data_IF_436595965389
#
_entry.id   IF_436595965389
#
_cell.length_a   1.000
_cell.length_b   1.000
_cell.length_c   1.000
_cell.angle_alpha   90.00
_cell.angle_beta   90.00
_cell.angle_gamma   90.00
#
_symmetry.space_group_name_H-M   'P 1'
#
loop_
_entity.id
_entity.type
_entity.pdbx_description
1 polymer ?
#
# COMPACT_ATOMS: atom_id res chain seq x y z
N UNK A 1 0.72 28.19 -65.88
CA UNK A 1 1.79 27.86 -64.93
C UNK A 1 1.71 27.74 -63.21
N UNK A 2 1.71 26.42 -62.77
CA UNK A 2 0.77 26.78 -61.31
C UNK A 2 1.44 27.64 -60.37
N UNK A 3 1.18 28.39 -59.43
CA UNK A 3 1.93 28.62 -58.19
C UNK A 3 1.82 28.02 -56.84
N UNK A 4 3.23 27.89 -56.45
CA UNK A 4 3.85 26.80 -55.73
C UNK A 4 3.54 27.31 -54.45
N UNK A 5 2.38 26.80 -54.16
CA UNK A 5 2.23 27.57 -52.55
C UNK A 5 2.86 26.32 -51.30
N UNK A 6 3.93 26.89 -50.86
CA UNK A 6 4.84 26.37 -49.54
C UNK A 6 4.22 26.66 -48.45
N UNK A 7 3.58 25.32 -48.23
CA UNK A 7 2.82 25.02 -46.67
C UNK A 7 4.43 24.98 -45.45
N UNK A 8 4.31 25.43 -44.83
CA UNK A 8 5.14 25.28 -43.62
C UNK A 8 4.03 24.16 -42.88
N UNK A 9 4.55 23.22 -42.40
CA UNK A 9 4.15 21.93 -41.30
C UNK A 9 4.74 22.40 -40.49
N UNK A 10 4.02 22.97 -39.26
CA UNK A 10 4.48 23.13 -38.05
C UNK A 10 4.44 21.67 -37.50
N UNK A 11 5.50 20.86 -36.79
CA UNK A 11 5.32 19.66 -36.74
C UNK A 11 4.88 20.37 -34.70
N UNK A 12 4.04 19.74 -34.25
CA UNK A 12 3.75 19.88 -32.89
C UNK A 12 3.73 18.43 -32.34
N UNK A 13 5.26 18.29 -31.48
CA UNK A 13 6.09 17.61 -30.53
C UNK A 13 4.78 17.38 -29.34
N UNK A 14 4.09 16.64 -29.36
CA UNK A 14 3.23 16.41 -28.15
C UNK A 14 4.14 15.97 -26.97
N UNK A 15 4.78 17.04 -26.36
CA UNK A 15 5.36 16.16 -24.72
C UNK A 15 4.22 15.26 -23.94
N UNK A 16 4.21 13.91 -24.44
CA UNK A 16 3.93 12.93 -23.33
C UNK A 16 4.49 13.35 -22.11
N UNK A 17 4.11 13.63 -21.07
CA UNK A 17 4.46 13.53 -19.39
C UNK A 17 4.90 12.10 -19.04
N UNK A 18 5.80 11.85 -18.97
CA UNK A 18 5.86 10.30 -17.62
C UNK A 18 5.51 10.74 -16.80
N UNK A 19 4.18 10.52 -15.65
CA UNK A 19 4.16 10.65 -14.62
C UNK A 19 5.48 9.60 -14.26
N UNK A 20 5.83 9.30 -12.92
CA UNK A 20 6.53 8.08 -12.30
C UNK A 20 4.85 7.12 -11.97
N UNK A 21 4.77 6.13 -12.54
CA UNK A 21 4.25 5.18 -11.96
C UNK A 21 4.62 4.50 -10.62
N UNK A 22 4.25 4.72 -9.51
CA UNK A 22 4.54 4.36 -8.42
C UNK A 22 3.72 2.83 -8.52
N UNK A 23 5.02 1.81 -8.14
CA UNK A 23 4.36 0.43 -7.91
C UNK A 23 3.05 0.00 -7.54
N UNK A 24 2.68 -1.15 -7.62
CA UNK A 24 1.79 -1.64 -7.48
C UNK A 24 1.79 -1.97 -5.55
N UNK A 25 0.72 -1.72 -4.49
CA UNK A 25 0.79 -1.83 -3.41
C UNK A 25 0.44 -3.19 -3.46
N UNK A 26 -0.18 -3.93 -4.18
CA UNK A 26 -0.96 -5.00 -4.49
C UNK A 26 0.35 -6.04 -4.06
N UNK A 27 -0.23 -7.39 -3.02
CA UNK A 27 1.06 -8.27 -3.01
C UNK A 27 1.23 -8.89 -1.60
N UNK A 28 2.29 -9.95 -1.15
CA UNK A 28 2.70 -10.22 0.30
C UNK A 28 3.62 -9.59 0.67
N UNK A 29 3.37 -9.18 2.33
CA UNK A 29 4.49 -8.54 2.73
C UNK A 29 4.96 -8.69 3.89
N UNK A 30 6.31 -9.02 4.08
CA UNK A 30 6.77 -9.45 5.70
C UNK A 30 6.96 -8.42 6.23
N UNK A 31 6.85 -8.04 7.65
CA UNK A 31 6.93 -7.14 8.79
C UNK A 31 8.44 -7.19 8.86
N UNK A 32 9.03 -6.20 9.31
CA UNK A 32 10.94 -5.95 9.96
C UNK A 32 11.17 -7.16 10.99
N UNK A 33 10.42 -7.66 11.88
CA UNK A 33 10.71 -8.72 12.98
C UNK A 33 10.53 -9.89 12.42
N UNK A 34 9.85 -10.15 10.74
CA UNK A 34 9.76 -11.73 10.06
C UNK A 34 8.54 -12.01 10.74
N UNK A 35 7.84 -12.02 11.68
CA UNK A 35 6.95 -12.65 12.52
C UNK A 35 5.39 -13.07 11.60
N UNK A 36 5.14 -12.36 11.07
CA UNK A 36 3.76 -11.83 10.61
C UNK A 36 4.29 -11.59 8.76
N UNK A 37 3.15 -12.19 7.83
CA UNK A 37 2.86 -11.53 6.66
C UNK A 37 1.57 -11.20 6.29
N UNK A 38 1.16 -10.39 5.18
CA UNK A 38 -0.29 -10.04 5.02
C UNK A 38 0.04 -9.97 3.87
N UNK A 39 -1.28 -10.40 2.99
CA UNK A 39 -1.88 -10.84 1.76
C UNK A 39 -2.67 -8.77 1.55
N UNK A 40 -1.83 -8.16 0.82
CA UNK A 40 -2.08 -6.90 0.61
C UNK A 40 -3.14 -6.55 -0.95
N UNK A 41 -4.22 -6.28 -0.62
CA UNK A 41 -5.22 -5.81 -1.93
C UNK A 41 -5.76 -4.57 -1.98
N UNK A 42 -6.08 -4.20 -3.42
CA UNK A 42 -6.95 -3.16 -3.30
C UNK A 42 -8.64 -3.59 -3.16
N UNK A 43 -9.55 -3.03 -2.67
CA UNK A 43 -10.70 -3.68 -2.22
C UNK A 43 -11.52 -1.96 -2.07
N UNK A 44 -12.92 -2.34 -1.86
CA UNK A 44 -13.74 -1.38 -1.78
C UNK A 44 -14.08 -0.91 -3.66
N UNK A 45 -13.53 0.77 -4.02
CA UNK A 45 -13.64 1.20 -5.01
C UNK A 45 -12.71 1.08 -6.17
N UNK A 46 -12.03 0.35 -5.99
CA UNK A 46 -10.27 -0.36 -6.54
C UNK A 46 -9.16 0.25 -5.66
N UNK A 47 -9.35 1.79 -5.06
CA UNK A 47 -8.20 2.38 -4.31
C UNK A 47 -7.96 2.15 -3.24
N UNK A 48 -8.57 1.61 -2.63
CA UNK A 48 -9.16 0.99 -1.20
C UNK A 48 -7.75 0.17 -0.85
N UNK A 49 -6.96 0.19 0.46
CA UNK A 49 -6.36 -1.19 0.53
C UNK A 49 -7.04 -1.99 1.67
N UNK A 50 -6.90 -3.05 1.54
CA UNK A 50 -7.01 -3.97 2.49
C UNK A 50 -5.98 -5.23 2.54
N UNK A 51 -5.87 -5.80 4.20
CA UNK A 51 -4.98 -6.47 4.69
C UNK A 51 -5.13 -7.60 5.15
N UNK A 52 -4.89 -9.05 5.07
CA UNK A 52 -4.89 -9.96 5.55
C UNK A 52 -4.13 -10.62 6.16
N UNK A 53 -4.20 -10.90 7.62
CA UNK A 53 -2.97 -11.08 8.40
C UNK A 53 -2.88 -13.16 7.84
N UNK A 54 -2.22 -14.04 6.70
CA UNK A 54 -1.77 -14.69 6.41
C UNK A 54 -1.11 -16.09 6.81
N UNK A 55 0.04 -15.31 7.42
CA UNK A 55 1.03 -15.85 7.83
C UNK A 55 1.84 -15.65 9.62
N UNK A 56 2.16 -16.58 10.39
CA UNK A 56 2.69 -16.12 12.06
C UNK A 56 3.95 -17.27 11.63
N UNK A 57 5.32 -16.70 12.17
CA UNK A 57 6.01 -17.05 12.91
C UNK A 57 7.11 -16.50 13.70
N UNK A 58 8.38 -16.98 14.22
CA UNK A 58 9.56 -16.28 15.35
C UNK A 58 8.29 -16.43 15.99
N UNK A 59 7.28 -17.70 16.92
CA UNK A 59 7.21 -17.19 18.25
C UNK A 59 5.60 -16.30 18.21
N UNK A 60 5.26 -16.08 17.01
CA UNK A 60 4.37 -14.66 17.05
C UNK A 60 3.03 -16.01 16.78
N UNK A 61 2.73 -17.42 16.31
CA UNK A 61 1.83 -18.49 15.97
C UNK A 61 1.58 -19.05 17.24
N UNK A 62 1.25 -17.58 18.72
CA UNK A 62 0.54 -18.09 19.87
C UNK A 62 -0.76 -17.89 20.22
N UNK A 63 -1.22 -17.96 21.19
CA UNK A 63 -2.56 -18.13 21.47
C UNK A 63 -2.92 -16.29 21.49
N UNK A 64 -2.45 -15.64 21.82
CA UNK A 64 -2.84 -13.98 21.52
C UNK A 64 -2.65 -14.14 20.00
N UNK A 65 -2.27 -14.41 18.93
CA UNK A 65 -2.10 -14.08 17.73
C UNK A 65 -3.18 -14.71 16.46
N UNK A 66 -3.08 -16.23 17.21
CA UNK A 66 -3.92 -17.25 16.02
C UNK A 66 -5.44 -16.23 15.87
N UNK A 67 -6.01 -15.85 16.75
CA UNK A 67 -7.60 -15.77 16.44
C UNK A 67 -7.43 -14.26 15.57
N UNK A 68 -6.50 -14.04 15.00
CA UNK A 68 -6.18 -13.15 13.70
C UNK A 68 -5.81 -13.76 12.45
N UNK A 69 -5.86 -14.74 12.62
CA UNK A 69 -4.95 -15.44 11.21
C UNK A 69 -5.99 -15.24 10.39
N UNK A 70 -5.91 -15.16 9.50
CA UNK A 70 -6.86 -15.31 8.33
C UNK A 70 -7.92 -14.39 8.48
N UNK A 71 -7.56 -13.25 8.76
CA UNK A 71 -8.93 -12.19 9.60
C UNK A 71 -7.79 -10.68 8.76
N UNK A 72 -9.10 -9.57 8.02
CA UNK A 72 -9.16 -8.86 7.49
C UNK A 72 -8.58 -7.58 8.88
N UNK A 73 -7.48 -7.34 9.06
CA UNK A 73 -6.67 -6.47 9.85
C UNK A 73 -7.13 -5.04 9.33
N UNK A 74 -6.78 -4.69 8.19
CA UNK A 74 -6.87 -3.53 7.39
C UNK A 74 -8.19 -3.91 6.49
N UNK A 75 -9.16 -3.40 6.87
CA UNK A 75 -10.32 -2.94 5.60
C UNK A 75 -10.53 -1.62 5.64
N UNK A 76 -11.07 -1.51 4.15
CA UNK A 76 -10.77 -0.41 3.18
C UNK A 76 -10.34 1.17 3.59
N UNK A 77 -8.83 1.12 4.01
CA UNK A 77 -7.87 1.71 4.20
C UNK A 77 -8.06 3.10 2.88
N UNK A 78 -8.54 4.23 2.88
CA UNK A 78 -8.79 5.40 1.82
C UNK A 78 -7.92 6.07 1.51
N UNK A 79 -7.50 6.13 0.50
CA UNK A 79 -5.79 6.29 -0.11
C UNK A 79 -6.29 8.23 -0.30
N UNK A 80 -5.44 8.99 0.48
CA UNK A 80 -4.88 10.25 0.81
C UNK A 80 -4.03 10.38 -0.39
N UNK A 81 -3.07 9.82 -0.73
CA UNK A 81 -2.26 10.53 -1.79
C UNK A 81 -1.55 9.39 -2.76
N UNK A 82 -1.15 9.13 -3.80
CA UNK A 82 -0.50 8.42 -4.94
C UNK A 82 -0.22 6.95 -4.18
N UNK A 83 0.27 7.19 -3.31
CA UNK A 83 0.84 6.36 -2.30
C UNK A 83 0.81 5.76 -0.74
N UNK A 84 0.22 6.62 -0.49
CA UNK A 84 -0.53 6.54 0.95
C UNK A 84 -2.42 6.30 1.17
N UNK A 85 -2.45 5.32 2.54
CA UNK A 85 -3.57 5.24 2.50
C UNK A 85 -3.48 5.56 4.34
N UNK A 86 -4.93 6.13 4.72
CA UNK A 86 -5.41 5.96 6.13
C UNK A 86 -6.70 4.92 6.32
N UNK A 87 -7.01 3.94 7.49
CA UNK A 87 -7.81 3.42 7.74
C UNK A 87 -7.67 3.31 9.51
N UNK A 88 -8.33 2.43 9.97
CA UNK A 88 -8.65 1.56 11.14
C UNK A 88 -7.78 0.33 10.97
N UNK A 89 -7.14 0.37 11.85
CA UNK A 89 -6.16 -0.91 12.24
C UNK A 89 -7.21 -1.87 13.18
N UNK A 90 -7.56 -3.45 12.91
CA UNK A 90 -8.07 -3.49 14.02
C UNK A 90 -7.00 -4.61 14.47
N UNK A 91 -6.23 -4.97 15.56
CA UNK A 91 -5.21 -5.68 16.14
C UNK A 91 -4.97 -5.78 17.40
N UNK A 92 -4.78 -6.89 18.27
CA UNK A 92 -5.18 -7.28 19.47
C UNK A 92 -6.84 -6.74 19.77
N UNK A 93 -7.67 -6.85 19.57
CA UNK A 93 -8.95 -6.68 19.75
C UNK A 93 -8.95 -5.02 20.21
N UNK A 94 -8.09 -4.26 19.46
CA UNK A 94 -7.92 -2.88 19.87
C UNK A 94 -7.97 -2.28 18.31
N UNK A 95 -8.42 -0.81 18.49
CA UNK A 95 -8.69 0.01 17.11
C UNK A 95 -7.25 1.04 17.06
N UNK A 96 -6.51 0.85 16.53
CA UNK A 96 -5.31 2.11 15.87
C UNK A 96 -5.64 2.70 14.21
N UNK A 97 -5.29 4.18 14.48
CA UNK A 97 -5.76 4.78 13.80
C UNK A 97 -4.30 4.57 12.75
N UNK A 98 -4.24 4.10 11.27
CA UNK A 98 -3.10 3.60 10.57
C UNK A 98 -3.15 4.60 9.08
N UNK A 99 -1.76 4.69 9.44
CA UNK A 99 -1.22 5.48 8.31
C UNK A 99 -0.92 4.09 7.15
N UNK A 100 -0.52 4.48 6.11
CA UNK A 100 0.06 3.06 5.32
C UNK A 100 0.62 3.85 4.05
N UNK A 101 2.00 3.78 3.90
CA UNK A 101 2.67 4.77 3.17
C UNK A 101 3.91 3.21 2.22
N UNK A 102 3.51 3.44 0.81
CA UNK A 102 4.51 2.52 -0.01
C UNK A 102 5.68 3.72 -0.44
N UNK A 103 6.72 3.53 0.16
CA UNK A 103 7.87 4.12 -0.28
C UNK A 103 8.94 3.52 -1.23
N UNK A 104 8.86 2.20 -1.48
CA UNK A 104 9.45 1.83 -2.80
C UNK A 104 8.79 0.85 -3.17
N UNK A 105 9.02 -0.09 -4.48
CA UNK A 105 8.39 -0.84 -5.04
C UNK A 105 8.40 -2.23 -3.85
N UNK A 106 9.38 -2.56 -3.07
CA UNK A 106 9.59 -3.50 -2.25
C UNK A 106 9.44 -2.85 -0.76
N UNK A 107 8.99 -1.97 -0.49
CA UNK A 107 9.15 -1.51 1.08
C UNK A 107 7.69 -0.47 1.18
N UNK A 108 7.00 -1.02 2.15
CA UNK A 108 5.76 -0.07 2.71
C UNK A 108 6.29 0.20 4.40
N UNK A 109 5.98 1.52 4.57
CA UNK A 109 5.88 1.79 6.10
C UNK A 109 4.66 1.91 7.07
N UNK A 110 4.48 1.24 7.48
CA UNK A 110 3.48 1.10 8.40
C UNK A 110 3.25 1.86 9.85
N UNK A 111 2.34 2.89 9.96
CA UNK A 111 2.15 4.14 11.21
C UNK A 111 1.14 3.66 11.52
N UNK A 112 0.84 2.96 12.92
CA UNK A 112 -0.17 2.74 13.83
C UNK A 112 -0.49 3.70 14.99
N UNK A 113 -1.48 4.41 15.39
CA UNK A 113 -1.81 4.99 16.89
C UNK A 113 -2.51 4.83 17.28
N UNK A 114 -2.60 4.31 18.76
CA UNK A 114 -3.61 4.17 19.48
C UNK A 114 -3.97 6.04 20.35
N UNK A 115 -5.05 6.02 20.64
CA UNK A 115 -5.99 6.86 21.07
C UNK A 115 -5.43 8.10 20.73
N UNK A 116 -4.40 8.39 19.26
CA UNK A 116 -3.77 9.75 18.77
C UNK A 116 -2.65 10.07 19.60
N UNK A 117 -2.23 8.93 20.70
CA UNK A 117 -0.92 9.48 21.10
C UNK A 117 0.19 8.81 21.35
N UNK A 118 -0.34 7.40 21.20
CA UNK A 118 1.08 6.25 21.06
C UNK A 118 1.24 5.66 19.78
N UNK A 119 2.58 6.20 19.26
CA UNK A 119 2.62 5.80 18.10
C UNK A 119 3.51 4.58 17.53
N UNK A 120 3.54 3.72 16.83
CA UNK A 120 4.55 3.00 16.32
C UNK A 120 4.46 3.12 14.95
N UNK A 121 6.28 2.93 14.57
CA UNK A 121 5.87 2.81 12.80
C UNK A 121 6.90 1.32 12.81
N UNK A 122 6.51 0.52 11.34
CA UNK A 122 6.78 -0.59 11.40
C UNK A 122 7.27 -0.44 9.92
N UNK A 123 8.34 -1.23 9.43
CA UNK A 123 8.91 -1.58 8.17
C UNK A 123 7.82 -3.25 7.46
N UNK A 124 7.78 -2.79 6.56
CA UNK A 124 7.04 -4.33 6.04
C UNK A 124 7.87 -4.32 4.28
N UNK A 125 8.58 -4.93 3.95
CA UNK A 125 9.42 -5.89 2.79
C UNK A 125 8.46 -6.11 1.86
N UNK A 126 8.61 -6.37 0.84
CA UNK A 126 7.69 -7.31 -0.27
C UNK A 126 8.28 -8.59 0.21
N UNK A 127 7.58 -9.63 -0.04
CA UNK A 127 7.70 -11.29 0.14
C UNK A 127 7.56 -11.85 -1.33
N UNK A 128 8.59 -12.26 -1.95
CA UNK A 128 8.45 -12.76 -3.27
C UNK A 128 8.86 -14.47 -2.82
N UNK A 129 8.01 -15.16 -3.10
CA UNK A 129 8.28 -16.43 -2.53
C UNK A 129 9.51 -16.98 -3.82
#
# INVERSE_FOLDING_TARGET
>A
MPAFRRVFAIAAFAAASIAPAFASPVGMWEIEMRDSRYDVQLCGDGTQLCAELVWLGNGADNAENLPYMNTLLIDHARQTRPNQWKGELHIYGQKAAGTITQVSADQITLKGCVALVICKTYQMYRYNQ
#
